data_IF_931880289515
#
_entry.id   IF_931880289515
#
_cell.length_a   1.000
_cell.length_b   1.000
_cell.length_c   1.000
_cell.angle_alpha   90.00
_cell.angle_beta   90.00
_cell.angle_gamma   90.00
#
_symmetry.space_group_name_H-M   'P 1'
#
loop_
_entity.id
_entity.type
_entity.pdbx_description
1 polymer ?
#
# COMPACT_ATOMS: atom_id res chain seq x y z
N UNK A 1 -14.39 7.43 16.66
CA UNK A 1 -15.64 6.99 15.65
C UNK A 1 -15.03 7.22 14.47
N UNK A 2 -14.70 5.89 13.68
CA UNK A 2 -14.24 6.14 12.14
C UNK A 2 -15.22 6.45 11.22
N UNK A 3 -14.94 7.58 10.72
CA UNK A 3 -15.60 7.78 9.60
C UNK A 3 -16.49 7.09 8.88
N UNK A 4 -17.99 7.90 8.79
CA UNK A 4 -18.57 6.50 8.24
C UNK A 4 -18.86 5.27 8.38
N UNK A 5 -18.90 4.61 9.41
CA UNK A 5 -18.95 3.00 10.11
C UNK A 5 -20.05 2.46 8.92
N UNK A 6 -21.28 2.98 8.36
CA UNK A 6 -22.13 2.61 7.47
C UNK A 6 -21.87 2.58 6.18
N UNK A 7 -20.57 3.26 5.72
CA UNK A 7 -20.30 3.33 4.22
C UNK A 7 -19.31 1.85 4.15
N UNK A 8 -18.57 1.34 5.51
CA UNK A 8 -17.65 -0.19 5.50
C UNK A 8 -18.08 -1.27 6.11
N UNK A 9 -19.37 -1.41 6.19
CA UNK A 9 -20.48 -2.47 7.36
C UNK A 9 -19.29 -3.13 8.24
N UNK A 10 -17.97 -1.95 8.91
CA UNK A 10 -17.50 -2.41 10.34
C UNK A 10 -18.18 -1.58 11.16
N UNK A 11 -18.78 -2.18 11.76
CA UNK A 11 -18.92 -1.58 13.41
C UNK A 11 -18.04 -1.37 14.58
N UNK A 12 -16.93 -0.34 14.24
CA UNK A 12 -16.38 -0.06 14.75
C UNK A 12 -16.28 1.11 15.39
N UNK A 13 -16.51 0.50 17.15
CA UNK A 13 -16.66 1.64 18.37
C UNK A 13 -15.25 1.39 18.63
N UNK A 14 -14.29 2.82 18.54
CA UNK A 14 -13.07 2.58 19.14
C UNK A 14 -13.22 2.64 20.15
N UNK A 15 -12.53 1.40 21.17
CA UNK A 15 -12.21 1.44 22.34
C UNK A 15 -11.19 2.63 22.51
N UNK A 16 -11.99 3.03 23.31
CA UNK A 16 -10.80 4.24 23.99
C UNK A 16 -9.70 3.83 25.33
N UNK A 17 -9.77 3.08 26.22
CA UNK A 17 -9.41 2.49 26.60
C UNK A 17 -7.66 1.71 25.88
N UNK A 18 -8.04 0.89 25.03
CA UNK A 18 -7.28 0.80 24.13
C UNK A 18 -6.38 1.39 23.22
N UNK A 19 -7.27 2.73 22.93
CA UNK A 19 -6.42 4.09 22.19
C UNK A 19 -5.39 4.59 23.32
N UNK A 20 -6.08 4.86 24.76
CA UNK A 20 -5.00 5.25 25.66
C UNK A 20 -3.84 4.42 26.20
N UNK A 21 -4.02 2.70 26.12
CA UNK A 21 -3.10 1.96 26.74
C UNK A 21 -1.76 2.66 25.21
N UNK A 22 -2.34 2.42 23.95
CA UNK A 22 -1.10 2.83 22.65
C UNK A 22 -0.53 3.98 23.26
N UNK A 23 -1.22 4.81 23.46
CA UNK A 23 -0.83 6.31 23.85
C UNK A 23 0.33 6.21 24.80
N UNK A 24 0.32 5.60 25.77
CA UNK A 24 0.77 5.38 26.99
C UNK A 24 2.02 5.09 26.58
N UNK A 25 2.20 3.59 25.59
CA UNK A 25 3.57 3.56 25.13
C UNK A 25 5.23 3.92 25.04
N UNK A 26 6.43 3.88 25.39
CA UNK A 26 7.11 4.60 24.67
C UNK A 26 8.29 2.95 24.70
N UNK A 27 9.16 4.21 23.71
CA UNK A 27 9.91 3.15 22.96
C UNK A 27 10.64 1.94 23.99
N UNK A 28 11.12 2.47 25.65
CA UNK A 28 11.36 1.97 26.52
C UNK A 28 10.72 0.39 26.80
N UNK A 29 9.70 0.39 26.46
CA UNK A 29 8.76 -0.77 27.09
C UNK A 29 8.64 -1.68 26.30
N UNK A 30 9.10 -1.59 25.30
CA UNK A 30 9.09 -2.56 24.35
C UNK A 30 10.75 -3.05 24.04
N UNK A 31 10.98 -4.74 24.13
CA UNK A 31 11.72 -5.33 24.01
C UNK A 31 12.83 -4.99 22.46
N UNK A 32 14.15 -4.68 21.77
CA UNK A 32 14.32 -4.82 21.09
C UNK A 32 14.99 -5.93 20.38
N UNK A 33 13.98 -6.61 19.01
CA UNK A 33 14.73 -7.96 18.44
C UNK A 33 16.00 -8.20 18.55
N UNK A 34 16.15 -9.51 18.76
CA UNK A 34 17.55 -9.82 18.81
C UNK A 34 18.10 -10.43 16.80
N UNK A 35 17.48 -10.31 16.31
CA UNK A 35 17.15 -10.77 14.95
C UNK A 35 16.62 -9.68 14.32
N UNK A 36 17.06 -9.16 13.31
CA UNK A 36 15.69 -8.30 12.08
C UNK A 36 16.30 -9.27 10.54
N UNK A 37 14.89 -9.15 10.32
CA UNK A 37 14.76 -9.83 8.91
C UNK A 37 14.31 -8.66 7.55
N UNK A 38 14.73 -9.02 6.79
CA UNK A 38 14.44 -8.04 5.24
C UNK A 38 14.51 -8.44 4.52
N UNK A 39 13.45 -8.40 3.60
CA UNK A 39 13.21 -8.89 1.90
C UNK A 39 14.09 -8.95 0.51
N UNK A 40 14.55 -9.12 0.64
CA UNK A 40 15.44 -8.84 -0.90
C UNK A 40 14.15 -8.86 -1.94
N UNK A 41 13.78 -8.03 -2.40
CA UNK A 41 13.58 -7.78 -3.51
C UNK A 41 13.97 -6.90 -4.31
N UNK A 42 13.28 -6.92 -6.06
CA UNK A 42 13.52 -6.64 -6.98
C UNK A 42 12.03 -5.25 -7.42
N UNK A 43 12.40 -4.27 -7.28
CA UNK A 43 11.52 -3.11 -7.36
C UNK A 43 10.79 -2.75 -8.84
N UNK A 44 10.06 -3.50 -8.51
CA UNK A 44 8.90 -2.65 -10.35
C UNK A 44 7.71 -1.66 -10.17
N UNK A 45 8.50 -0.77 -10.75
CA UNK A 45 7.31 0.65 -10.97
C UNK A 45 6.32 0.55 -11.90
N UNK A 46 5.15 0.00 -11.93
CA UNK A 46 4.37 -0.77 -13.24
C UNK A 46 3.92 0.80 -13.84
N UNK A 47 3.81 1.50 -13.16
CA UNK A 47 3.63 2.83 -14.44
C UNK A 47 3.46 3.77 -12.96
N UNK A 48 3.88 5.32 -13.69
CA UNK A 48 4.16 6.66 -12.91
C UNK A 48 2.84 7.29 -13.57
N UNK A 49 1.70 6.42 -13.44
CA UNK A 49 0.09 7.23 -13.18
C UNK A 49 -0.68 6.73 -12.17
N UNK A 50 -1.13 7.64 -11.56
CA UNK A 50 -2.24 7.33 -10.29
C UNK A 50 -3.34 8.45 -10.57
N UNK A 51 -4.45 8.06 -10.46
CA UNK A 51 -5.44 8.99 -10.00
C UNK A 51 -5.72 9.35 -9.44
N UNK A 52 -4.82 9.74 -7.94
CA UNK A 52 -5.00 10.65 -6.62
C UNK A 52 -4.16 11.63 -7.50
N UNK A 53 -3.74 12.13 -5.92
CA UNK A 53 -3.11 13.69 -6.16
C UNK A 53 -2.22 13.84 -4.76
N UNK A 54 -1.70 12.86 -4.10
CA UNK A 54 -1.46 12.84 -2.71
C UNK A 54 -0.61 13.94 -2.11
N UNK A 55 -0.34 15.07 -1.62
CA UNK A 55 0.06 15.97 -1.74
C UNK A 55 2.23 15.61 -0.97
N UNK A 56 1.89 14.01 -0.73
CA UNK A 56 3.48 14.04 -0.23
C UNK A 56 4.03 13.18 -1.52
N UNK A 57 3.10 12.64 -2.60
CA UNK A 57 3.29 11.23 -3.26
C UNK A 57 4.14 11.71 -4.55
N UNK A 58 5.43 11.12 -5.24
CA UNK A 58 6.10 11.48 -6.12
C UNK A 58 5.80 10.41 -7.52
N UNK A 59 4.92 9.61 -6.94
CA UNK A 59 4.85 8.36 -7.71
C UNK A 59 3.05 8.93 -8.16
N UNK A 60 3.32 10.17 -9.40
CA UNK A 60 2.42 9.89 -10.00
C UNK A 60 2.48 11.79 -11.33
N UNK A 61 2.92 11.09 -12.76
CA UNK A 61 2.77 12.14 -13.79
C UNK A 61 1.31 12.57 -14.09
N UNK A 62 1.86 14.18 -14.63
CA UNK A 62 -0.01 14.56 -15.11
C UNK A 62 -0.43 13.68 -16.31
N UNK A 63 -1.39 13.46 -16.47
CA UNK A 63 -2.12 12.71 -17.78
C UNK A 63 -1.17 13.36 -19.05
N UNK A 64 -0.57 12.51 -20.33
CA UNK A 64 -0.19 12.92 -21.27
C UNK A 64 1.39 12.68 -20.92
N UNK A 65 1.90 12.52 -19.72
CA UNK A 65 3.06 12.19 -19.73
C UNK A 65 3.22 10.96 -18.58
N UNK A 66 2.48 10.02 -18.53
CA UNK A 66 2.80 8.91 -17.93
C UNK A 66 3.13 7.78 -18.47
N UNK A 67 4.22 7.26 -17.81
CA UNK A 67 4.51 5.96 -18.70
C UNK A 67 4.35 4.31 -18.01
N UNK A 68 3.78 3.61 -18.86
CA UNK A 68 3.62 2.29 -18.12
C UNK A 68 5.23 0.88 -19.04
N UNK A 69 5.18 0.57 -17.77
CA UNK A 69 6.43 -0.80 -18.53
C UNK A 69 5.95 -1.74 -19.59
N UNK A 70 7.28 -1.84 -20.41
CA UNK A 70 6.58 -2.84 -21.62
C UNK A 70 6.78 -4.34 -21.25
N UNK A 71 6.52 -5.29 -21.12
CA UNK A 71 6.46 -6.52 -20.76
C UNK A 71 8.05 -7.02 -21.07
N UNK A 72 9.10 -6.24 -22.02
CA UNK A 72 10.65 -6.70 -22.66
C UNK A 72 10.92 -5.94 -20.81
N UNK A 73 10.91 -4.37 -20.19
CA UNK A 73 11.13 -3.87 -19.78
C UNK A 73 11.05 -3.86 -18.60
N UNK A 74 9.71 -5.17 -18.22
CA UNK A 74 9.89 -5.58 -17.36
C UNK A 74 10.62 -6.99 -16.82
N UNK A 75 10.67 -7.51 -17.87
CA UNK A 75 11.90 -9.26 -18.14
C UNK A 75 12.95 -8.15 -17.43
N UNK A 76 13.79 -7.25 -17.97
CA UNK A 76 14.94 -6.83 -17.71
C UNK A 76 15.54 -6.64 -16.76
N UNK A 77 13.82 -6.10 -15.26
CA UNK A 77 13.84 -5.81 -14.39
C UNK A 77 13.92 -6.74 -13.76
N UNK A 78 12.97 -7.68 -13.53
CA UNK A 78 12.79 -9.50 -12.85
C UNK A 78 14.70 -10.15 -13.03
N UNK A 79 14.97 -9.54 -14.45
CA UNK A 79 16.16 -10.75 -14.60
C UNK A 79 17.44 -10.47 -13.61
N UNK A 80 17.64 -8.40 -13.87
CA UNK A 80 18.22 -7.97 -12.74
C UNK A 80 18.19 -8.48 -11.36
N UNK A 81 17.24 -8.35 -10.94
CA UNK A 81 16.45 -8.89 -9.67
C UNK A 81 17.27 -10.37 -9.46
N UNK A 82 16.80 -11.21 -10.37
CA UNK A 82 17.88 -12.87 -10.25
C UNK A 82 18.69 -12.19 -10.21
N UNK A 83 19.58 -11.90 -11.09
CA UNK A 83 21.15 -11.74 -10.38
C UNK A 83 22.06 -11.24 -9.62
N UNK A 84 21.22 -10.49 -9.23
CA UNK A 84 21.52 -9.97 -7.76
C UNK A 84 20.89 -10.40 -6.58
N UNK A 85 20.43 -11.92 -6.68
CA UNK A 85 19.87 -12.91 -5.67
C UNK A 85 18.61 -12.40 -5.03
N UNK A 86 17.50 -11.35 -5.16
CA UNK A 86 16.51 -11.31 -4.88
C UNK A 86 15.61 -12.68 -4.99
N UNK A 87 14.59 -12.24 -3.91
CA UNK A 87 13.56 -13.54 -4.19
C UNK A 87 12.15 -13.28 -3.77
N UNK A 88 12.06 -11.55 -4.45
CA UNK A 88 10.52 -11.21 -4.50
C UNK A 88 11.06 -10.08 -6.20
N UNK A 89 9.62 -9.99 -6.69
CA UNK A 89 9.20 -8.58 -7.33
C UNK A 89 7.98 -8.23 -6.93
N UNK A 90 8.74 -6.77 -6.36
CA UNK A 90 7.62 -5.95 -5.63
C UNK A 90 7.36 -4.79 -6.37
N UNK A 91 5.90 -5.17 -7.40
CA UNK A 91 5.04 -4.62 -8.07
C UNK A 91 4.26 -3.45 -7.25
N UNK A 92 4.67 -2.24 -7.63
CA UNK A 92 4.20 -0.96 -7.10
C UNK A 92 3.61 0.01 -7.75
N UNK A 93 2.63 0.61 -8.09
CA UNK A 93 2.40 1.64 -8.73
C UNK A 93 1.32 2.35 -8.10
N UNK A 94 0.46 3.46 -8.96
CA UNK A 94 -0.45 4.44 -8.94
C UNK A 94 -1.68 3.70 -8.65
N UNK A 95 -2.63 4.00 -8.03
CA UNK A 95 -4.44 3.65 -7.88
C UNK A 95 -4.98 3.73 -9.39
N UNK A 96 -5.54 2.80 -9.43
CA UNK A 96 -6.28 2.83 -10.99
C UNK A 96 -5.88 3.59 -12.32
N UNK A 97 -5.00 3.56 -12.56
CA UNK A 97 -4.35 4.63 -13.45
C UNK A 97 -4.93 4.69 -15.12
N UNK A 98 -5.76 3.66 -15.21
CA UNK A 98 -6.52 3.17 -16.46
C UNK A 98 -7.89 4.02 -16.33
N UNK A 99 -8.13 3.97 -15.35
CA UNK A 99 -9.13 5.12 -15.36
C UNK A 99 -9.23 6.45 -15.24
N UNK A 100 -8.26 7.10 -15.28
CA UNK A 100 -7.71 8.48 -15.70
C UNK A 100 -6.59 8.58 -17.05
N UNK A 101 -6.21 8.02 -17.10
CA UNK A 101 -4.98 8.18 -17.99
C UNK A 101 -5.37 7.50 -19.13
N UNK A 102 -5.55 8.21 -20.12
CA UNK A 102 -5.82 7.82 -21.69
C UNK A 102 -5.00 7.04 -22.29
N UNK A 103 -3.64 7.57 -21.98
CA UNK A 103 -2.07 6.77 -22.94
C UNK A 103 -2.06 5.89 -22.10
N UNK A 104 -2.47 5.35 -20.64
CA UNK A 104 -2.31 3.95 -19.96
C UNK A 104 -3.31 3.41 -20.91
N UNK A 105 -4.86 3.69 -21.00
CA UNK A 105 -5.84 2.48 -21.58
C UNK A 105 -5.09 2.20 -22.92
N UNK A 106 -5.08 3.33 -23.26
CA UNK A 106 -4.63 3.24 -25.33
C UNK A 106 -3.23 2.30 -25.46
N UNK A 107 -2.38 1.96 -24.36
CA UNK A 107 -1.27 0.96 -24.37
C UNK A 107 -1.79 0.03 -23.81
N UNK A 108 -2.74 -0.15 -22.68
CA UNK A 108 -3.39 -1.76 -22.67
C UNK A 108 -3.99 -2.58 -23.55
N UNK A 109 -4.55 -1.33 -24.73
CA UNK A 109 -5.25 -2.03 -25.73
C UNK A 109 -4.71 -2.31 -27.02
N UNK A 110 -3.30 -1.98 -27.08
CA UNK A 110 -2.57 -2.24 -27.90
C UNK A 110 -1.79 -3.17 -27.79
N UNK A 111 -1.48 -3.68 -26.03
CA UNK A 111 -0.64 -5.00 -25.82
C UNK A 111 -1.92 -6.20 -25.84
N UNK A 112 -2.98 -5.67 -25.63
CA UNK A 112 -3.69 -6.85 -25.79
C UNK A 112 -4.61 -7.34 -23.99
N UNK A 113 -4.69 -5.96 -23.14
CA UNK A 113 -5.05 -6.69 -21.79
C UNK A 113 -6.41 -5.08 -21.90
N UNK A 114 -7.34 -5.81 -21.21
CA UNK A 114 -8.62 -5.11 -20.73
C UNK A 114 -8.49 -4.20 -19.54
N UNK A 115 -7.74 -4.21 -18.97
CA UNK A 115 -6.95 -3.48 -17.15
C UNK A 115 -5.80 -3.46 -17.05
N UNK A 116 -5.55 -2.67 -16.15
CA UNK A 116 -3.87 -2.51 -15.49
C UNK A 116 -4.40 -3.85 -14.69
N UNK A 117 -4.90 -4.38 -14.33
CA UNK A 117 -5.43 -5.80 -13.28
C UNK A 117 -4.93 -7.09 -13.99
N UNK A 118 -5.34 -6.80 -15.51
CA UNK A 118 -5.32 -8.09 -16.26
C UNK A 118 -3.58 -7.71 -16.89
N UNK A 119 -3.12 -6.86 -16.89
CA UNK A 119 -1.78 -6.66 -17.45
C UNK A 119 -0.47 -6.95 -16.21
N UNK A 120 -1.23 -6.77 -14.84
CA UNK A 120 -0.32 -7.23 -13.55
C UNK A 120 -0.43 -8.57 -13.64
N UNK A 121 -1.44 -9.09 -13.51
CA UNK A 121 -1.41 -10.61 -13.89
C UNK A 121 -0.19 -11.05 -14.47
N UNK A 122 -0.42 -10.45 -15.69
CA UNK A 122 0.66 -10.96 -16.84
C UNK A 122 2.30 -10.86 -16.16
N UNK A 123 2.51 -9.73 -15.80
CA UNK A 123 3.69 -9.22 -15.14
C UNK A 123 4.13 -9.80 -13.77
N UNK A 124 3.11 -10.52 -13.52
CA UNK A 124 3.38 -11.66 -12.07
C UNK A 124 3.87 -12.85 -12.71
N UNK A 125 3.59 -13.18 -13.59
CA UNK A 125 3.79 -14.67 -14.43
C UNK A 125 5.14 -14.41 -14.90
N UNK A 126 5.80 -13.30 -15.49
CA UNK A 126 6.85 -13.17 -16.33
C UNK A 126 7.88 -13.10 -14.32
N UNK A 127 7.50 -12.37 -13.21
CA UNK A 127 8.37 -12.64 -12.34
C UNK A 127 8.67 -14.13 -11.46
N UNK A 128 7.32 -14.83 -11.78
CA UNK A 128 6.99 -16.51 -11.43
C UNK A 128 7.73 -17.13 -12.79
N UNK A 129 7.82 -16.98 -13.79
CA UNK A 129 8.58 -17.75 -14.40
C UNK A 129 10.18 -17.63 -14.56
N UNK A 130 10.48 -16.34 -14.03
CA UNK A 130 12.08 -15.96 -13.73
C UNK A 130 12.24 -16.72 -12.21
N UNK A 131 11.55 -17.00 -11.36
CA UNK A 131 12.08 -17.97 -9.86
C UNK A 131 11.62 -16.63 -9.24
N UNK A 132 10.92 -15.61 -9.38
CA UNK A 132 10.83 -14.67 -8.20
C UNK A 132 9.14 -14.45 -7.54
N UNK A 133 8.90 -14.41 -6.41
CA UNK A 133 7.57 -14.20 -5.65
C UNK A 133 6.89 -12.79 -5.93
N UNK A 134 5.93 -13.04 -6.76
CA UNK A 134 5.05 -11.65 -6.75
C UNK A 134 4.87 -10.98 -5.52
N UNK A 135 4.91 -9.87 -4.95
CA UNK A 135 4.37 -9.03 -4.12
C UNK A 135 3.65 -7.89 -5.20
N UNK A 136 2.41 -7.48 -4.94
CA UNK A 136 1.83 -6.39 -5.63
C UNK A 136 0.82 -5.42 -4.65
N UNK A 137 1.33 -4.15 -5.21
CA UNK A 137 0.23 -2.71 -4.32
C UNK A 137 -0.35 -2.37 -5.76
N UNK A 138 -1.40 -2.77 -5.61
CA UNK A 138 -2.13 -2.29 -6.73
C UNK A 138 -3.09 -0.93 -7.20
N UNK A 139 -2.94 -0.31 -5.39
CA UNK A 139 -3.84 -0.01 -5.10
C UNK A 139 -5.31 -0.20 -4.44
N UNK A 140 -6.63 0.99 -4.91
CA UNK A 140 -7.75 0.04 -4.54
C UNK A 140 -8.33 -0.62 -5.25
N UNK A 141 -8.72 -1.93 -4.78
CA UNK A 141 -8.86 -2.91 -5.99
C UNK A 141 -10.16 -3.44 -5.17
N UNK A 142 -11.18 -4.26 -5.70
CA UNK A 142 -12.43 -5.11 -5.43
C UNK A 142 -11.60 -6.60 -4.96
N UNK A 143 -12.67 -7.23 -4.18
CA UNK A 143 -12.85 -8.40 -4.29
C UNK A 143 -12.64 -9.61 -5.10
N UNK A 144 -12.92 -9.34 -6.42
CA UNK A 144 -12.72 -9.88 -7.55
C UNK A 144 -11.21 -9.96 -7.98
N UNK A 145 -10.86 -8.69 -8.11
CA UNK A 145 -10.01 -8.27 -8.52
C UNK A 145 -8.69 -9.03 -7.72
N UNK A 146 -8.42 -9.30 -6.54
CA UNK A 146 -7.91 -9.68 -5.50
C UNK A 146 -7.89 -11.04 -5.53
N UNK A 147 -9.03 -11.46 -6.05
CA UNK A 147 -9.13 -13.23 -6.01
C UNK A 147 -8.12 -13.88 -7.31
N UNK A 148 -8.06 -12.51 -8.46
CA UNK A 148 -7.84 -13.07 -9.95
C UNK A 148 -6.30 -12.97 -9.54
N UNK A 149 -6.04 -12.17 -8.91
CA UNK A 149 -4.28 -11.51 -8.17
C UNK A 149 -3.70 -12.23 -7.44
N UNK A 150 -4.30 -12.96 -6.59
CA UNK A 150 -4.29 -14.47 -5.80
C UNK A 150 -3.57 -15.41 -6.62
N UNK A 151 -3.91 -15.52 -7.63
CA UNK A 151 -3.51 -16.99 -8.20
C UNK A 151 -1.97 -16.55 -8.48
N UNK A 152 -1.28 -15.54 -9.13
CA UNK A 152 -0.21 -15.54 -9.24
C UNK A 152 0.68 -14.67 -8.05
N UNK A 153 0.23 -14.05 -7.31
CA UNK A 153 0.79 -13.18 -5.99
C UNK A 153 1.07 -13.69 -5.13
N UNK A 154 2.43 -14.12 -3.88
CA UNK A 154 2.96 -14.86 -2.76
C UNK A 154 1.80 -13.79 -1.82
N UNK A 155 1.98 -12.61 -2.06
CA UNK A 155 1.03 -11.61 -1.20
C UNK A 155 1.13 -10.26 -1.72
N UNK A 156 -0.05 -9.45 -1.73
CA UNK A 156 -0.55 -8.20 -1.49
C UNK A 156 -0.28 -7.20 -0.70
N UNK A 157 -0.71 -5.49 -0.86
CA UNK A 157 -0.35 -4.54 0.07
C UNK A 157 -1.21 -3.84 -0.78
N UNK A 158 -1.40 -2.77 0.27
CA UNK A 158 -2.24 -1.04 0.20
C UNK A 158 -1.46 -0.52 1.61
N UNK A 159 -0.84 0.66 1.58
CA UNK A 159 -1.20 1.62 2.81
C UNK A 159 -2.30 2.19 3.32
N UNK A 160 -2.79 1.52 4.65
CA UNK A 160 -4.19 2.24 5.55
C UNK A 160 -3.61 3.93 5.36
N UNK A 161 -2.03 4.33 5.60
CA UNK A 161 -1.27 5.28 5.81
C UNK A 161 -1.81 6.23 7.13
N UNK A 162 -3.18 6.06 6.96
CA UNK A 162 -4.30 6.66 8.69
C UNK A 162 -5.95 6.71 8.41
N UNK A 163 -6.37 6.75 9.14
CA UNK A 163 -7.91 6.63 9.42
C UNK A 163 -8.38 8.35 9.45
N UNK A 164 -7.40 9.25 9.95
CA UNK A 164 -7.74 10.40 9.42
C UNK A 164 -8.00 11.17 8.23
N UNK A 165 -8.66 12.16 8.23
CA UNK A 165 -9.19 13.09 6.83
C UNK A 165 -8.04 14.29 7.00
N UNK A 166 -7.20 13.49 6.69
CA UNK A 166 -5.61 14.95 6.57
C UNK A 166 -5.60 15.40 5.19
N UNK A 167 -4.79 16.58 5.35
CA UNK A 167 -4.98 17.53 4.10
C UNK A 167 -3.59 16.80 3.12
N UNK A 168 -3.26 16.21 3.18
CA UNK A 168 -2.29 15.42 2.62
C UNK A 168 -2.70 14.15 1.15
N UNK A 169 -4.34 14.37 1.96
CA UNK A 169 -5.12 13.35 0.75
C UNK A 169 -6.05 14.28 0.42
N UNK A 170 -6.19 15.40 0.22
CA UNK A 170 -7.41 16.39 -0.17
C UNK A 170 -7.36 16.39 -1.68
N UNK A 171 -8.17 17.96 -1.94
CA UNK A 171 -8.76 17.95 -3.36
C UNK A 171 -9.62 17.48 -3.97
N UNK A 172 -9.95 17.01 -5.52
CA UNK A 172 -11.07 16.88 -6.63
C UNK A 172 -10.80 15.69 -6.53
N UNK A 173 -9.34 14.46 -6.80
CA UNK A 173 -9.07 13.46 -6.62
C UNK A 173 -8.61 12.70 -4.90
N UNK A 174 -9.23 12.81 -4.14
CA UNK A 174 -8.59 12.73 -2.57
C UNK A 174 -8.69 11.46 -2.20
N UNK A 175 -8.51 10.59 -2.12
CA UNK A 175 -7.87 8.97 -1.15
C UNK A 175 -8.69 9.40 0.05
N UNK A 176 -9.68 8.66 0.50
CA UNK A 176 -10.33 8.46 1.47
C UNK A 176 -9.38 7.35 2.17
N UNK A 177 -9.43 7.63 3.54
CA UNK A 177 -9.61 6.63 4.66
C UNK A 177 -10.77 4.57 4.39
N UNK A 178 -11.47 5.23 3.91
CA UNK A 178 -12.85 4.28 3.77
C UNK A 178 -12.39 3.56 2.82
N UNK A 179 -12.04 4.42 1.67
CA UNK A 179 -11.34 3.30 0.65
C UNK A 179 -10.68 2.45 0.77
N UNK A 180 -9.39 2.88 1.09
CA UNK A 180 -8.15 1.97 2.21
C UNK A 180 -9.08 0.85 2.75
N UNK A 181 -9.60 1.10 4.30
CA UNK A 181 -10.40 0.11 4.99
C UNK A 181 -11.07 -0.63 4.13
N UNK A 182 -12.38 -0.35 2.89
CA UNK A 182 -12.75 -1.49 1.72
C UNK A 182 -11.86 -2.25 1.38
N UNK A 183 -11.08 -1.39 1.08
CA UNK A 183 -9.70 -2.79 0.29
C UNK A 183 -8.92 -4.21 0.94
N UNK A 184 -8.53 -3.16 2.37
CA UNK A 184 -7.97 -4.36 3.34
C UNK A 184 -9.21 -5.49 3.97
N UNK A 185 -10.45 -5.04 3.80
CA UNK A 185 -11.23 -5.62 3.90
C UNK A 185 -11.61 -6.86 2.81
N UNK A 186 -11.50 -6.52 1.58
CA UNK A 186 -11.42 -7.18 0.27
C UNK A 186 -10.65 -8.16 -0.15
N UNK A 187 -9.29 -7.59 0.72
CA UNK A 187 -8.02 -9.01 0.96
C UNK A 187 -8.37 -9.69 1.86
N UNK A 188 -8.49 -9.52 3.11
CA UNK A 188 -9.23 -10.32 4.01
C UNK A 188 -10.61 -11.57 3.26
N UNK A 189 -11.49 -11.17 2.86
CA UNK A 189 -12.29 -11.92 2.39
C UNK A 189 -11.85 -13.03 1.45
N UNK A 190 -10.68 -12.19 0.68
CA UNK A 190 -10.17 -13.03 -0.90
C UNK A 190 -9.53 -13.90 -0.07
N UNK A 191 -8.93 -14.15 1.30
CA UNK A 191 -7.51 -14.55 1.95
C UNK A 191 -6.50 -14.35 1.34
N UNK A 192 -6.08 -13.52 1.16
CA UNK A 192 -4.90 -12.81 0.72
C UNK A 192 -3.54 -12.22 1.81
N UNK A 193 -2.34 -13.04 1.86
CA UNK A 193 -1.25 -12.50 2.44
C UNK A 193 -1.61 -11.23 2.26
N UNK A 194 -1.60 -9.97 3.67
CA UNK A 194 -1.53 -8.73 3.08
C UNK A 194 -0.97 -7.84 4.03
N UNK A 195 0.19 -6.80 2.89
CA UNK A 195 1.06 -5.73 4.12
C UNK A 195 -0.02 -4.74 4.01
N UNK A 196 -0.20 -3.96 5.47
CA UNK A 196 -0.43 -2.87 4.87
C UNK A 196 0.30 -1.83 6.50
N UNK A 197 0.00 -0.66 6.76
CA UNK A 197 0.58 0.03 7.76
C UNK A 197 0.48 1.90 7.79
N UNK A 198 1.24 2.30 8.14
CA UNK A 198 0.88 4.11 8.32
C UNK A 198 1.95 5.02 7.80
N UNK A 199 1.51 5.67 7.10
CA UNK A 199 2.49 7.01 7.26
C UNK A 199 2.94 7.89 8.21
N UNK A 200 3.78 8.00 8.56
CA UNK A 200 4.30 9.03 9.69
C UNK A 200 4.78 10.20 9.03
N UNK A 201 3.88 11.40 9.56
CA UNK A 201 4.62 12.84 9.48
C UNK A 201 3.46 13.58 8.28
N UNK A 202 2.42 13.45 8.15
CA UNK A 202 1.55 13.16 6.66
C UNK A 202 0.11 14.97 7.18
N UNK A 203 0.32 14.83 8.58
CA UNK A 203 -0.54 15.40 9.36
C UNK A 203 -1.45 15.16 10.25
N UNK A 204 -1.30 13.70 10.50
CA UNK A 204 -1.79 12.66 11.42
C UNK A 204 -1.07 13.03 12.72
N UNK A 205 -2.22 13.17 14.01
CA UNK A 205 -2.02 12.66 14.94
C UNK A 205 -1.66 11.83 16.03
N UNK A 206 -0.83 11.66 16.76
CA UNK A 206 -0.44 9.88 17.87
C UNK A 206 -1.57 9.42 17.63
N UNK A 207 -2.77 10.25 18.48
CA UNK A 207 -4.53 9.15 18.39
C UNK A 207 -4.94 8.95 17.27
N UNK A 208 -4.63 9.36 16.02
CA UNK A 208 -5.03 8.68 14.64
C UNK A 208 -4.16 7.51 14.46
N UNK A 209 -2.57 7.51 14.77
CA UNK A 209 -1.88 6.51 14.95
C UNK A 209 -2.38 5.15 15.39
N UNK A 210 -2.89 5.52 16.67
CA UNK A 210 -3.40 4.39 17.43
C UNK A 210 -4.81 4.24 16.98
N UNK A 211 -5.65 4.69 16.78
CA UNK A 211 -6.98 4.20 16.12
C UNK A 211 -6.61 3.42 14.39
N UNK A 212 -5.90 4.02 13.66
CA UNK A 212 -5.50 3.50 12.27
C UNK A 212 -4.80 1.67 12.73
N UNK A 213 -3.71 1.83 13.83
CA UNK A 213 -3.53 0.51 14.53
C UNK A 213 -4.35 -0.68 14.88
N UNK A 214 -5.33 0.07 15.77
CA UNK A 214 -6.20 -0.67 16.04
C UNK A 214 -7.69 -1.33 15.04
N UNK A 215 -7.90 -0.27 13.47
CA UNK A 215 -8.59 -0.54 12.68
C UNK A 215 -8.26 -1.81 12.21
N UNK A 216 -6.47 -1.37 11.67
CA UNK A 216 -5.45 -2.92 11.23
C UNK A 216 -6.11 -4.13 12.22
N UNK A 217 -5.38 -3.95 13.51
CA UNK A 217 -5.59 -5.39 14.33
C UNK A 217 -7.06 -6.04 14.27
N UNK A 218 -8.25 -4.99 13.89
CA UNK A 218 -9.86 -5.67 14.00
C UNK A 218 -9.76 -6.19 12.80
N UNK A 219 -9.22 -5.86 11.76
CA UNK A 219 -8.96 -6.59 10.72
C UNK A 219 -8.23 -7.86 10.37
N UNK A 220 -7.29 -7.96 11.52
CA UNK A 220 -6.54 -8.86 10.90
C UNK A 220 -7.30 -10.60 12.54
N UNK A 221 -8.04 -9.55 13.35
CA UNK A 221 -8.56 -10.76 14.41
C UNK A 221 -9.92 -11.30 13.75
N UNK A 222 -10.31 -10.41 12.47
CA UNK A 222 -11.43 -10.67 11.76
C UNK A 222 -11.42 -11.70 10.67
N UNK A 223 -10.13 -11.61 10.38
CA UNK A 223 -9.77 -12.60 8.54
C UNK A 223 -8.43 -13.08 8.54
N UNK A 224 -7.61 -13.06 9.45
CA UNK A 224 -6.35 -13.18 9.70
C UNK A 224 -5.22 -13.32 8.78
N UNK A 225 -5.47 -12.03 8.29
CA UNK A 225 -4.82 -12.44 6.81
C UNK A 225 -3.43 -11.32 6.99
N UNK A 226 -3.73 -10.44 7.75
CA UNK A 226 -2.56 -9.30 7.84
C UNK A 226 -1.01 -9.88 8.83
N UNK A 227 -0.44 -10.13 7.58
CA UNK A 227 1.19 -10.57 7.58
C UNK A 227 2.01 -9.58 8.12
N UNK A 228 2.00 -8.23 8.05
CA UNK A 228 3.01 -7.24 8.23
C UNK A 228 2.42 -5.73 8.05
N UNK A 229 2.81 -5.07 9.33
CA UNK A 229 2.02 -4.24 9.71
C UNK A 229 3.63 -2.82 9.10
N UNK A 230 3.40 -2.11 8.14
CA UNK A 230 4.08 -1.00 8.34
C UNK A 230 4.66 0.46 8.77
N UNK A 231 5.53 0.85 9.60
CA UNK A 231 5.72 2.15 9.93
C UNK A 231 6.49 3.01 9.07
N UNK A 232 6.24 3.51 8.29
CA UNK A 232 6.73 4.31 7.23
C UNK A 232 6.58 5.93 7.74
N UNK A 233 8.34 6.20 7.35
CA UNK A 233 7.87 8.04 7.28
C UNK A 233 7.76 8.39 6.22
N UNK A 234 7.11 9.65 5.90
CA UNK A 234 6.99 10.45 4.76
C UNK A 234 8.58 11.22 4.48
N UNK A 235 9.06 11.09 3.64
CA UNK A 235 10.30 11.47 2.99
C UNK A 235 9.93 12.91 2.11
N UNK A 236 10.61 14.10 2.53
CA UNK A 236 10.59 15.35 1.50
C UNK A 236 10.86 15.04 0.34
N UNK A 237 10.20 16.00 -0.53
CA UNK A 237 10.50 16.06 -2.07
C UNK A 237 10.11 17.33 -2.65
N UNK A 238 10.78 17.36 -3.62
CA UNK A 238 10.35 18.79 -4.75
C UNK A 238 8.49 18.94 -4.61
N UNK A 239 7.78 18.20 -4.44
CA UNK A 239 6.61 18.04 -4.91
C UNK A 239 5.56 18.23 -3.55
N UNK A 240 6.33 18.25 -2.22
CA UNK A 240 5.98 18.50 -0.58
C UNK A 240 6.54 19.24 0.55
N UNK A 241 5.66 19.67 1.39
CA UNK A 241 5.96 20.95 2.13
C UNK A 241 5.98 19.94 3.46
N UNK A 242 5.89 18.30 3.40
CA UNK A 242 6.02 17.44 4.43
C UNK A 242 7.34 17.60 5.17
N UNK A 243 7.98 17.66 6.14
CA UNK A 243 9.00 17.21 7.33
C UNK A 243 9.17 15.66 7.32
N UNK A 244 10.30 15.14 7.18
CA UNK A 244 10.98 14.28 7.81
C UNK A 244 10.34 13.93 9.25
N UNK A 245 9.63 12.82 9.97
CA UNK A 245 9.87 12.88 11.05
C UNK A 245 10.78 12.46 12.08
N UNK A 246 11.17 12.94 13.51
CA UNK A 246 12.14 12.58 14.01
C UNK A 246 12.60 11.08 14.10
N UNK A 247 14.05 10.74 14.27
CA UNK A 247 14.17 9.39 14.71
C UNK A 247 13.45 9.33 16.28
N UNK A 248 12.87 9.60 17.15
CA UNK A 248 12.29 9.91 18.31
C UNK A 248 11.08 9.56 17.76
N UNK A 249 10.21 10.01 17.36
CA UNK A 249 8.83 9.58 16.85
C UNK A 249 8.44 8.68 15.94
N UNK A 250 9.74 8.12 14.91
CA UNK A 250 9.85 6.99 14.86
C UNK A 250 9.49 5.90 15.47
N UNK A 251 10.70 5.88 16.48
CA UNK A 251 10.96 4.60 17.76
C UNK A 251 9.73 4.44 18.52
N UNK A 252 9.07 5.89 18.66
CA UNK A 252 7.90 5.96 19.42
C UNK A 252 6.47 5.24 18.47
N UNK A 253 6.44 5.64 17.13
CA UNK A 253 4.99 5.14 16.75
C UNK A 253 5.44 3.37 16.17
N UNK A 254 6.72 3.21 16.08
CA UNK A 254 7.17 1.22 16.32
C UNK A 254 6.90 0.84 17.30
N UNK A 255 7.15 1.09 18.57
CA UNK A 255 6.77 0.32 19.64
C UNK A 255 4.88 0.31 20.05
N UNK A 256 4.59 1.43 19.59
CA UNK A 256 3.18 1.75 19.98
C UNK A 256 2.77 0.09 18.95
#
# INVERSE_FOLDING_TARGET
MFPAADEYDIETAVDESAVDELLAVEPGDVASPAELTFSRNVFVPLTTACRYTCSYCTYYDVPGEATLLSPEAIRDVVETGVDAGCTEALFTFGDKPDDRYTEIHDQLDEWGYDSIIDYLYAACEIALDAGLLPHSNPGDITESEFRQLREVNSSMGVMLETTADVDAHSGGRRKTPGQRLNTIRAAGRAGVPFTTGLLVGIGETWRDRAESLLAIREFHERFGHIQEVIIQNVVPNERSEFEQPSVATMRRAVAM
#
